data_IF_103565349008
#
_entry.id   IF_103565349008
#
_cell.length_a   1.000
_cell.length_b   1.000
_cell.length_c   1.000
_cell.angle_alpha   90.00
_cell.angle_beta   90.00
_cell.angle_gamma   90.00
#
_symmetry.space_group_name_H-M   'P 1'
#
loop_
_entity.id
_entity.type
_entity.pdbx_description
1 polymer ?
#
# COMPACT_ATOMS: atom_id res chain seq x y z
N UNK A 1 -8.10 22.64 -4.89
CA UNK A 1 -8.01 21.61 -4.95
C UNK A 1 -7.30 20.69 -3.58
N UNK A 2 -7.36 19.49 -3.38
CA UNK A 2 -6.78 19.20 -2.66
C UNK A 2 -6.71 17.71 -2.57
N UNK A 3 -5.68 17.18 -2.17
CA UNK A 3 -4.65 15.82 -2.52
C UNK A 3 -5.11 14.90 -1.15
N UNK A 4 -4.75 13.63 -1.35
CA UNK A 4 -5.51 12.72 -0.55
C UNK A 4 -4.41 11.57 -0.74
N UNK A 5 -4.13 11.38 0.42
CA UNK A 5 -3.26 10.08 0.45
C UNK A 5 -2.85 9.21 1.95
N UNK A 6 -2.60 7.93 1.61
CA UNK A 6 -2.74 7.25 2.86
C UNK A 6 -1.65 7.79 3.55
N UNK A 7 -2.09 7.88 5.00
CA UNK A 7 -0.85 7.75 6.50
C UNK A 7 0.68 7.04 6.45
N UNK A 8 0.93 6.54 5.05
CA UNK A 8 1.78 5.42 4.93
C UNK A 8 3.38 6.10 4.30
N UNK A 9 4.17 6.40 5.16
CA UNK A 9 5.62 7.22 4.50
C UNK A 9 5.92 7.31 3.41
N UNK A 10 6.02 5.89 2.53
CA UNK A 10 6.05 5.88 1.02
C UNK A 10 5.03 6.73 -0.09
N UNK A 11 3.41 6.46 0.28
CA UNK A 11 2.56 7.63 -0.46
C UNK A 11 2.56 8.67 0.51
N UNK A 12 2.97 9.11 1.59
CA UNK A 12 3.00 10.06 1.78
C UNK A 12 4.31 11.24 1.25
N UNK A 13 5.10 10.61 1.29
CA UNK A 13 6.51 11.36 -0.12
C UNK A 13 5.96 11.77 -1.04
N UNK A 14 5.32 10.67 -1.97
CA UNK A 14 5.06 10.90 -3.31
C UNK A 14 4.29 12.26 -3.21
N UNK A 15 2.92 12.25 -2.16
CA UNK A 15 1.88 12.80 -2.62
C UNK A 15 2.52 14.76 -2.00
N UNK A 16 3.79 14.46 -1.57
CA UNK A 16 4.86 15.97 -1.73
C UNK A 16 5.39 16.11 -2.31
N UNK A 17 5.92 15.19 -2.92
CA UNK A 17 7.37 15.58 -4.27
C UNK A 17 5.87 16.06 -5.05
N UNK A 18 4.98 15.71 -5.62
CA UNK A 18 3.38 15.85 -6.40
C UNK A 18 3.20 17.35 -5.96
N UNK A 19 2.99 17.63 -4.89
CA UNK A 19 1.74 18.57 -4.97
C UNK A 19 3.06 19.86 -4.41
N UNK A 20 4.40 19.62 -4.40
CA UNK A 20 4.92 20.91 -4.52
C UNK A 20 5.10 21.89 -5.92
N UNK A 21 4.96 21.13 -6.49
CA UNK A 21 4.62 22.11 -7.93
C UNK A 21 2.93 22.61 -8.31
N UNK A 22 1.76 22.03 -7.27
CA UNK A 22 0.38 22.23 -7.70
C UNK A 22 -0.35 23.35 -6.66
N UNK A 23 0.81 23.63 -5.43
CA UNK A 23 -0.13 24.27 -4.16
C UNK A 23 -0.91 23.89 -3.89
N UNK A 24 -1.45 22.59 -3.34
CA UNK A 24 -2.34 22.32 -3.18
C UNK A 24 -2.13 20.99 -1.91
N UNK A 25 -3.12 21.51 -0.79
CA UNK A 25 -3.07 20.60 0.46
C UNK A 25 -3.14 19.16 0.36
N UNK A 26 -2.49 18.50 1.83
CA UNK A 26 -2.35 17.36 1.52
C UNK A 26 -3.28 16.41 2.59
N UNK A 27 -3.89 15.65 2.66
CA UNK A 27 -5.04 15.31 3.08
C UNK A 27 -4.40 13.96 3.43
N UNK A 28 -4.42 13.22 4.61
CA UNK A 28 -3.70 11.60 5.21
C UNK A 28 -5.71 11.23 5.29
N UNK A 29 -5.45 10.12 4.60
CA UNK A 29 -6.60 9.21 5.04
C UNK A 29 -6.40 8.11 5.07
N UNK A 30 -6.38 7.22 6.64
CA UNK A 30 -6.10 5.98 6.77
C UNK A 30 -6.76 5.01 6.20
N UNK A 31 -7.68 5.30 5.66
CA UNK A 31 -8.64 4.73 4.53
C UNK A 31 -7.85 3.97 3.52
N UNK A 32 -7.44 4.91 2.89
CA UNK A 32 -6.37 4.68 1.96
C UNK A 32 -5.14 3.94 1.77
N UNK A 33 -5.02 3.48 2.84
CA UNK A 33 -3.67 2.18 3.39
C UNK A 33 -4.55 1.29 2.88
N UNK A 34 -2.57 0.70 2.20
CA UNK A 34 -2.81 -0.83 1.23
C UNK A 34 -3.41 -1.76 2.50
N UNK A 35 -3.67 -2.81 1.72
CA UNK A 35 -4.17 -3.93 2.59
C UNK A 35 -3.06 -4.75 3.36
N UNK A 36 -3.20 -4.92 4.50
CA UNK A 36 -2.58 -5.42 5.72
C UNK A 36 -2.74 -6.78 5.31
N UNK A 37 -1.75 -7.12 4.80
CA UNK A 37 -0.92 -8.64 4.80
C UNK A 37 -0.85 -9.71 5.86
N UNK A 38 -1.01 -9.12 7.36
CA UNK A 38 -0.56 -9.88 8.66
C UNK A 38 1.09 -10.60 8.40
N UNK A 39 0.47 -11.89 8.58
CA UNK A 39 1.63 -13.12 8.42
C UNK A 39 2.58 -13.02 7.09
N UNK A 40 2.08 -12.83 6.14
CA UNK A 40 2.85 -12.80 4.69
C UNK A 40 3.42 -11.92 4.60
N UNK A 41 3.16 -10.54 5.31
CA UNK A 41 4.07 -8.86 5.08
C UNK A 41 5.24 -9.22 4.76
N UNK A 42 6.26 -9.10 3.76
CA UNK A 42 7.76 -8.74 4.18
C UNK A 42 8.06 -10.20 3.21
N UNK A 43 7.31 -10.89 3.38
CA UNK A 43 7.63 -12.50 2.32
C UNK A 43 7.42 -11.91 0.84
N UNK A 44 8.67 -12.65 0.10
CA UNK A 44 8.45 -13.18 -1.50
C UNK A 44 7.22 -13.74 -2.06
N UNK A 45 6.68 -13.95 -3.06
CA UNK A 45 5.63 -14.57 -3.75
C UNK A 45 6.26 -16.19 -3.56
N UNK A 46 7.35 -16.47 -3.30
CA UNK A 46 7.62 -17.89 -3.72
C UNK A 46 7.73 -18.68 -2.25
N UNK A 47 7.98 -17.45 -0.94
CA UNK A 47 8.05 -17.66 0.62
C UNK A 47 6.82 -18.20 0.54
N UNK A 48 5.86 -17.17 -0.07
CA UNK A 48 4.55 -17.44 0.55
C UNK A 48 3.66 -18.80 -0.12
N UNK A 49 4.06 -18.92 -1.22
CA UNK A 49 4.11 -20.43 -1.51
C UNK A 49 4.93 -21.63 -0.84
N UNK A 50 5.39 -20.99 -0.29
CA UNK A 50 6.21 -22.28 0.70
C UNK A 50 5.42 -22.45 1.98
N UNK A 51 5.14 -21.49 2.25
CA UNK A 51 4.93 -21.25 3.85
C UNK A 51 3.24 -21.25 3.64
N UNK A 52 3.00 -20.80 3.41
CA UNK A 52 1.10 -20.27 2.80
C UNK A 52 0.56 -20.78 2.02
N UNK A 53 1.19 -22.14 1.44
CA UNK A 53 0.36 -22.36 -0.06
C UNK A 53 -0.92 -21.93 -0.43
N UNK A 54 -2.36 -22.06 0.88
CA UNK A 54 -3.56 -21.96 0.69
C UNK A 54 -3.70 -20.78 0.05
N UNK A 55 -2.73 -20.02 0.77
CA UNK A 55 -3.28 -18.37 0.26
C UNK A 55 -2.91 -18.01 -0.74
N UNK A 56 -1.56 -18.77 -0.89
CA UNK A 56 -1.22 -18.55 -2.51
C UNK A 56 -2.10 -18.79 -3.77
N UNK A 57 -2.54 -20.22 -3.39
CA UNK A 57 -3.66 -20.57 -3.93
C UNK A 57 -5.34 -19.42 -3.98
N UNK A 58 -5.39 -19.29 -3.49
CA UNK A 58 -6.32 -18.37 -3.45
C UNK A 58 -6.14 -17.06 -4.43
N UNK A 59 -5.24 -16.72 -3.97
CA UNK A 59 -4.35 -15.34 -5.03
C UNK A 59 -4.60 -15.79 -6.52
N UNK A 60 -4.30 -16.53 -6.67
CA UNK A 60 -4.36 -17.26 -8.42
C UNK A 60 -5.89 -17.79 -9.37
N UNK A 61 -6.57 -18.03 -8.09
CA UNK A 61 -7.93 -18.14 -7.93
C UNK A 61 -8.64 -17.20 -8.66
N UNK A 62 -8.13 -15.77 -8.33
CA UNK A 62 -8.79 -14.76 -9.01
C UNK A 62 -8.64 -14.24 -10.12
#
# INVERSE_FOLDING_TARGET
>A
DIAYTSNLQRALVTAKIIASNHQVDIVTCPELREIDFGKIEGLTFKEVSQLYPEVAEEWFKR
#
